data_IF_735144658437
#
_entry.id   IF_735144658437
#
_cell.length_a   1.000
_cell.length_b   1.000
_cell.length_c   1.000
_cell.angle_alpha   90.00
_cell.angle_beta   90.00
_cell.angle_gamma   90.00
#
_symmetry.space_group_name_H-M   'P 1'
#
loop_
_entity.id
_entity.type
_entity.pdbx_description
1 polymer ?
#
# COMPACT_ATOMS: atom_id res chain seq x y z
N UNK A 1 33.51 -5.16 15.77
CA UNK A 1 31.79 -4.39 16.11
C UNK A 1 31.16 -3.58 16.89
N UNK A 2 32.11 -2.77 17.55
CA UNK A 2 31.27 -1.80 18.33
C UNK A 2 31.24 -0.13 17.43
N UNK A 3 31.88 -0.23 16.42
CA UNK A 3 31.92 1.27 15.51
C UNK A 3 30.75 0.90 14.37
N UNK A 4 29.88 -0.38 14.31
CA UNK A 4 29.15 -0.38 13.39
C UNK A 4 27.68 -0.15 13.79
N UNK A 5 27.85 -0.43 15.23
CA UNK A 5 26.20 0.40 15.49
C UNK A 5 26.36 1.14 16.51
N UNK A 6 27.84 2.24 16.68
CA UNK A 6 27.68 3.03 16.94
C UNK A 6 27.57 4.58 15.11
N UNK A 7 27.78 3.66 14.06
CA UNK A 7 27.15 4.16 12.58
C UNK A 7 25.78 4.25 12.46
N UNK A 8 25.48 2.95 13.28
CA UNK A 8 23.49 2.69 13.34
C UNK A 8 22.97 3.56 14.04
N UNK A 9 23.05 4.01 14.79
CA UNK A 9 22.54 5.13 15.74
C UNK A 9 22.53 6.58 15.92
N UNK A 10 23.66 6.33 15.01
CA UNK A 10 23.37 8.30 14.04
C UNK A 10 23.23 8.10 12.72
N UNK A 11 22.96 7.06 12.35
CA UNK A 11 22.02 7.08 10.50
C UNK A 11 20.89 7.59 10.88
N UNK A 12 20.83 9.23 10.45
CA UNK A 12 19.47 9.77 9.43
C UNK A 12 19.11 8.68 8.38
N UNK A 13 17.48 8.70 8.50
CA UNK A 13 16.90 8.05 7.16
C UNK A 13 17.14 9.73 6.21
N UNK A 14 17.43 9.41 5.23
CA UNK A 14 17.22 10.55 4.39
C UNK A 14 16.22 10.77 4.00
N UNK A 15 16.25 12.25 3.32
CA UNK A 15 14.69 12.15 2.85
C UNK A 15 14.40 11.81 1.83
N UNK A 16 12.92 11.03 1.85
CA UNK A 16 12.18 10.33 0.82
C UNK A 16 12.39 10.58 -0.79
N UNK A 17 12.45 11.84 -1.51
CA UNK A 17 12.90 12.12 -2.54
C UNK A 17 14.24 11.97 -2.75
N UNK A 18 15.31 11.65 -1.91
CA UNK A 18 16.97 11.13 -2.18
C UNK A 18 16.63 9.58 -2.20
N UNK A 19 16.00 9.33 -1.30
CA UNK A 19 15.91 7.49 -1.57
C UNK A 19 15.10 7.03 -2.86
N UNK A 20 14.30 7.92 -3.33
CA UNK A 20 13.80 7.70 -4.44
C UNK A 20 14.43 7.65 -5.67
N UNK A 21 14.98 9.15 -5.87
CA UNK A 21 16.25 9.74 -6.81
C UNK A 21 17.25 8.25 -6.53
N UNK A 22 17.79 7.80 -5.49
CA UNK A 22 18.63 7.18 -5.48
C UNK A 22 18.28 5.58 -6.02
N UNK A 23 17.35 5.43 -5.61
CA UNK A 23 16.40 3.87 -6.15
C UNK A 23 16.57 3.98 -7.82
N UNK A 24 16.25 5.11 -8.17
CA UNK A 24 16.16 5.21 -9.97
C UNK A 24 17.16 5.11 -10.56
N UNK A 25 18.68 6.01 -10.23
CA UNK A 25 19.87 6.08 -10.14
C UNK A 25 20.02 4.49 -10.35
N UNK A 26 19.90 3.50 -9.11
CA UNK A 26 20.53 2.31 -9.39
C UNK A 26 19.94 1.35 -10.85
N UNK A 27 18.62 1.65 -10.33
CA UNK A 27 17.67 0.69 -11.45
C UNK A 27 18.57 1.11 -12.76
N UNK A 28 18.68 2.43 -13.31
CA UNK A 28 19.23 2.51 -14.53
C UNK A 28 20.62 2.29 -14.88
N UNK A 29 21.23 2.22 -13.62
CA UNK A 29 22.58 1.32 -14.04
C UNK A 29 22.61 -0.01 -13.69
N UNK A 30 21.81 -0.48 -13.16
CA UNK A 30 20.96 -2.09 -13.68
C UNK A 30 21.00 -2.61 -15.05
N UNK A 31 20.06 -1.81 -15.58
CA UNK A 31 19.46 -1.65 -17.08
C UNK A 31 20.83 -2.01 -17.90
N UNK A 32 21.67 -1.66 -17.72
CA UNK A 32 23.04 -1.43 -18.31
C UNK A 32 23.78 -2.56 -17.86
N UNK A 33 23.48 -3.29 -16.92
CA UNK A 33 24.55 -4.27 -16.94
C UNK A 33 23.80 -5.67 -16.83
N UNK A 34 22.12 -5.49 -16.67
CA UNK A 34 21.32 -7.02 -16.80
C UNK A 34 21.23 -6.40 -18.04
N UNK A 35 21.10 -8.28 -19.09
CA UNK A 35 20.86 -8.06 -20.37
C UNK A 35 19.20 -8.15 -20.05
N UNK A 36 18.14 -7.49 -21.41
CA UNK A 36 17.50 -7.78 -21.36
C UNK A 36 17.09 -9.20 -21.84
N UNK A 37 15.91 -9.49 -21.31
CA UNK A 37 15.14 -10.89 -22.25
C UNK A 37 13.77 -11.22 -21.36
N UNK A 38 12.56 -11.96 -22.35
CA UNK A 38 11.39 -12.34 -22.78
C UNK A 38 10.83 -13.20 -22.49
N UNK A 39 9.36 -13.40 -22.19
CA UNK A 39 8.99 -14.63 -22.31
C UNK A 39 8.09 -14.93 -23.57
N UNK A 40 7.75 -15.58 -24.26
CA UNK A 40 6.89 -15.66 -25.30
C UNK A 40 5.64 -15.78 -24.59
N UNK A 41 4.47 -14.71 -25.26
CA UNK A 41 3.20 -15.29 -24.35
C UNK A 41 2.11 -15.60 -25.61
N UNK A 42 0.97 -16.66 -25.17
CA UNK A 42 0.45 -16.54 -26.15
C UNK A 42 -1.26 -16.40 -25.12
N UNK A 43 -2.44 -16.17 -26.57
CA UNK A 43 -3.33 -15.82 -25.83
C UNK A 43 -4.14 -17.49 -25.97
N UNK A 44 -4.66 -17.59 -23.96
CA UNK A 44 -5.22 -18.66 -23.78
C UNK A 44 -6.75 -18.89 -24.41
N UNK A 45 -6.58 -19.55 -25.40
CA UNK A 45 -8.06 -20.00 -25.52
C UNK A 45 -9.34 -20.07 -24.55
N UNK A 46 -9.25 -20.35 -23.51
CA UNK A 46 -10.17 -20.69 -22.74
C UNK A 46 -10.67 -19.38 -21.84
N UNK A 47 -9.52 -18.44 -21.27
CA UNK A 47 -9.38 -17.33 -20.70
C UNK A 47 -9.42 -16.14 -21.45
N UNK A 48 -9.26 -16.09 -22.59
CA UNK A 48 -9.01 -14.77 -23.34
C UNK A 48 -7.43 -13.67 -22.70
N UNK A 49 -6.74 -14.94 -21.83
CA UNK A 49 -5.44 -14.03 -21.82
C UNK A 49 -4.38 -14.26 -22.35
N UNK A 50 -3.46 -13.06 -21.99
CA UNK A 50 -2.38 -13.69 -22.58
C UNK A 50 -1.22 -14.09 -21.85
N UNK A 51 -0.86 -15.23 -21.63
CA UNK A 51 -0.48 -16.42 -20.26
C UNK A 51 1.17 -16.67 -21.00
N UNK A 52 2.47 -16.87 -20.18
CA UNK A 52 3.57 -17.03 -20.56
C UNK A 52 3.46 -18.48 -20.68
N UNK A 53 4.43 -18.78 -22.05
CA UNK A 53 4.75 -20.17 -22.46
C UNK A 53 5.75 -20.39 -21.74
N UNK A 54 5.85 -21.94 -20.58
CA UNK A 54 6.68 -22.41 -19.84
C UNK A 54 8.00 -22.86 -20.62
N UNK A 55 8.97 -22.32 -20.28
CA UNK A 55 10.40 -22.23 -20.91
C UNK A 55 10.83 -21.78 -22.26
N UNK A 56 9.96 -20.73 -22.35
CA UNK A 56 10.34 -19.69 -23.65
C UNK A 56 11.26 -18.36 -23.14
N UNK A 57 11.98 -18.55 -22.54
CA UNK A 57 12.59 -17.52 -21.61
C UNK A 57 13.53 -16.80 -22.66
N UNK A 58 13.69 -16.10 -23.23
CA UNK A 58 14.91 -15.79 -24.50
C UNK A 58 15.60 -14.10 -24.34
N UNK A 59 17.01 -14.37 -24.14
CA UNK A 59 17.40 -12.82 -24.32
C UNK A 59 17.13 -11.98 -25.70
N UNK A 60 16.81 -11.03 -25.45
CA UNK A 60 17.03 -9.78 -26.94
C UNK A 60 17.59 -8.77 -26.84
N UNK A 61 18.60 -9.08 -28.07
CA UNK A 61 19.66 -8.46 -28.12
C UNK A 61 19.33 -7.61 -28.92
N UNK A 62 19.64 -6.43 -28.93
CA UNK A 62 19.72 -4.88 -29.35
C UNK A 62 18.55 -4.25 -28.92
N UNK A 63 18.63 -4.45 -27.02
CA UNK A 63 17.77 -3.28 -26.80
C UNK A 63 18.51 -2.13 -26.24
N UNK A 64 18.24 -1.03 -26.43
CA UNK A 64 18.68 0.36 -26.37
C UNK A 64 18.33 0.45 -24.90
N UNK A 65 19.06 0.26 -24.13
CA UNK A 65 19.38 0.86 -22.36
C UNK A 65 19.27 2.23 -22.49
N UNK A 66 17.37 2.57 -21.60
CA UNK A 66 17.37 3.68 -21.05
C UNK A 66 18.23 5.03 -20.60
N UNK A 67 18.73 5.98 -20.89
CA UNK A 67 19.46 6.95 -20.83
C UNK A 67 18.82 7.61 -19.34
N UNK A 68 19.72 8.74 -19.37
CA UNK A 68 19.41 9.41 -17.95
C UNK A 68 18.45 10.71 -18.21
N UNK A 69 18.11 11.13 -19.12
CA UNK A 69 16.57 11.69 -19.49
C UNK A 69 15.22 10.44 -19.58
N UNK A 70 15.51 9.04 -19.57
CA UNK A 70 14.27 8.30 -19.59
C UNK A 70 14.09 8.30 -18.19
N UNK A 71 14.78 8.43 -17.62
CA UNK A 71 14.71 8.52 -15.46
C UNK A 71 13.72 9.68 -15.54
N UNK A 72 13.79 10.53 -15.76
CA UNK A 72 13.05 12.08 -15.53
C UNK A 72 11.58 11.32 -16.21
N UNK A 73 11.77 10.88 -17.73
CA UNK A 73 10.11 10.53 -18.09
C UNK A 73 9.54 9.41 -17.37
N UNK A 74 10.38 8.48 -16.81
CA UNK A 74 9.62 7.51 -15.93
C UNK A 74 9.03 8.36 -14.40
N UNK A 75 9.73 9.09 -13.90
CA UNK A 75 9.06 10.06 -13.06
C UNK A 75 8.03 10.44 -13.09
N UNK A 76 7.54 11.29 -14.30
CA UNK A 76 6.45 12.01 -14.75
C UNK A 76 5.33 10.35 -15.32
N UNK A 77 5.58 9.57 -15.55
CA UNK A 77 4.64 8.40 -16.38
C UNK A 77 4.48 7.72 -14.87
N UNK A 78 5.29 8.00 -13.55
CA UNK A 78 4.97 6.98 -12.31
C UNK A 78 4.02 8.07 -11.87
N UNK A 79 3.95 9.18 -11.59
CA UNK A 79 3.21 10.01 -11.41
C UNK A 79 1.92 9.99 -11.98
N UNK A 80 1.60 9.85 -13.37
CA UNK A 80 0.34 9.42 -14.15
C UNK A 80 -0.34 7.98 -13.53
N UNK A 81 0.34 6.99 -13.21
CA UNK A 81 0.20 5.49 -12.73
C UNK A 81 -0.07 6.03 -11.07
N UNK A 82 0.01 6.95 -10.86
CA UNK A 82 0.34 6.71 -9.02
C UNK A 82 -1.49 8.15 -8.99
N UNK A 83 -1.75 8.87 -10.39
CA UNK A 83 -2.59 9.76 -10.14
C UNK A 83 -4.16 9.46 -9.25
N UNK A 84 -4.81 8.34 -10.02
CA UNK A 84 -5.95 7.60 -9.06
C UNK A 84 -5.77 7.91 -7.52
N UNK A 85 -4.57 6.73 -6.82
CA UNK A 85 -4.13 6.88 -5.68
C UNK A 85 -4.06 8.38 -4.77
N UNK A 86 -3.70 8.96 -5.40
CA UNK A 86 -3.16 10.08 -5.13
C UNK A 86 -4.17 11.29 -5.13
N UNK A 87 -4.80 11.32 -6.05
CA UNK A 87 -6.29 12.20 -5.79
C UNK A 87 -7.70 11.28 -4.93
N UNK A 88 -7.59 10.04 -4.58
CA UNK A 88 -8.45 9.61 -3.48
C UNK A 88 -7.59 10.48 -2.23
N UNK A 89 -6.29 10.35 -1.52
CA UNK A 89 -5.85 10.89 -1.14
C UNK A 89 -6.41 12.00 -0.60
N UNK A 90 -6.22 13.20 -1.75
CA UNK A 90 -6.38 14.45 -1.17
C UNK A 90 -7.76 14.93 -1.06
N UNK A 91 -8.80 13.80 -1.85
CA UNK A 91 -10.10 14.02 -1.22
C UNK A 91 -10.50 14.02 -0.23
N UNK A 92 -9.89 12.58 0.28
CA UNK A 92 -9.94 11.94 1.08
C UNK A 92 -9.71 12.98 2.89
N UNK A 93 -8.53 13.48 2.38
CA UNK A 93 -8.38 14.60 3.39
C UNK A 93 -9.00 15.74 3.27
N UNK A 94 -9.30 16.39 2.33
CA UNK A 94 -10.11 17.58 2.00
C UNK A 94 -11.64 17.24 2.70
N UNK A 95 -12.22 16.10 2.51
CA UNK A 95 -13.16 15.62 3.10
C UNK A 95 -13.53 15.83 4.74
N UNK A 96 -12.17 14.92 4.93
CA UNK A 96 -12.08 15.58 6.19
C UNK A 96 -11.45 16.83 7.41
N UNK A 97 -11.18 17.77 6.63
CA UNK A 97 -10.97 18.87 6.81
C UNK A 97 -11.72 19.43 6.64
N UNK A 98 -13.13 19.15 5.92
CA UNK A 98 -14.24 19.96 6.29
C UNK A 98 -15.00 19.71 7.47
N UNK A 99 -14.73 18.29 7.38
CA UNK A 99 -15.50 17.83 8.38
C UNK A 99 -15.39 18.08 10.03
N UNK A 100 -13.92 18.45 9.99
CA UNK A 100 -13.78 19.06 11.35
C UNK A 100 -13.73 20.77 11.28
N UNK A 101 -13.63 21.23 10.23
CA UNK A 101 -13.68 23.18 10.53
C UNK A 101 -15.32 22.82 10.73
N UNK A 102 -16.22 22.45 9.96
CA UNK A 102 -17.58 22.33 10.21
C UNK A 102 -18.41 22.13 12.15
N UNK A 103 -17.17 21.17 13.06
CA UNK A 103 -17.27 20.99 14.06
C UNK A 103 -18.31 19.50 14.20
N UNK A 104 -18.50 18.79 12.88
CA UNK A 104 -19.16 17.73 12.57
C UNK A 104 -18.39 16.56 13.77
N UNK A 105 -16.96 16.43 12.90
CA UNK A 105 -15.89 15.35 13.97
C UNK A 105 -16.07 15.56 14.90
N UNK A 106 -15.92 16.94 16.05
CA UNK A 106 -16.18 17.12 17.09
C UNK A 106 -16.74 16.76 18.14
N UNK A 107 -18.50 16.36 17.35
CA UNK A 107 -20.04 16.37 17.40
C UNK A 107 -19.51 14.69 17.77
N UNK A 108 -19.49 14.21 16.49
CA UNK A 108 -19.11 12.52 16.39
C UNK A 108 -18.24 11.76 17.38
N UNK A 109 -17.22 12.84 17.69
CA UNK A 109 -16.31 12.16 18.62
C UNK A 109 -16.55 12.56 20.11
N UNK A 110 -17.26 13.33 20.19
CA UNK A 110 -18.04 13.78 21.76
C UNK A 110 -19.19 12.58 21.55
N UNK A 111 -19.74 12.25 21.04
CA UNK A 111 -20.78 11.05 20.79
C UNK A 111 -20.22 9.64 21.27
N UNK A 112 -18.86 9.38 20.40
CA UNK A 112 -18.18 8.12 20.97
C UNK A 112 -17.57 8.21 22.35
N UNK A 113 -17.37 9.21 22.77
CA UNK A 113 -16.66 9.13 23.90
C UNK A 113 -17.92 8.97 24.99
N UNK A 114 -18.99 9.55 25.03
CA UNK A 114 -20.57 9.25 25.75
C UNK A 114 -20.76 7.94 25.91
N UNK A 115 -20.44 7.29 24.61
CA UNK A 115 -21.32 5.75 24.04
C UNK A 115 -20.56 4.97 24.76
N UNK A 116 -19.00 5.31 24.71
CA UNK A 116 -17.90 3.90 24.93
C UNK A 116 -17.01 4.33 25.77
N UNK A 117 -17.11 5.56 26.20
CA UNK A 117 -15.96 5.86 27.20
C UNK A 117 -15.55 4.67 28.77
N UNK A 118 -16.65 4.08 28.56
CA UNK A 118 -16.68 3.16 29.29
C UNK A 118 -15.54 1.56 29.76
N UNK A 119 -16.13 1.09 27.99
CA UNK A 119 -15.12 0.12 27.45
C UNK A 119 -14.65 0.37 26.08
N UNK A 120 -13.67 1.49 26.49
CA UNK A 120 -12.67 1.78 25.27
C UNK A 120 -11.74 0.41 24.77
N UNK A 121 -11.19 -0.13 26.16
CA UNK A 121 -10.49 -1.68 25.95
C UNK A 121 -11.03 -2.44 24.25
N UNK A 122 -12.55 -2.73 24.30
CA UNK A 122 -12.90 -3.38 23.49
C UNK A 122 -13.05 -2.77 22.16
N UNK A 123 -12.89 -1.20 22.15
CA UNK A 123 -13.01 -0.71 20.65
C UNK A 123 -11.79 -0.46 19.89
N UNK A 124 -11.00 -1.14 20.70
CA UNK A 124 -9.37 -1.13 19.60
C UNK A 124 -9.55 -2.88 18.74
N UNK A 125 -9.91 -3.71 19.23
CA UNK A 125 -9.71 -4.99 18.64
C UNK A 125 -11.11 -5.12 18.10
N UNK A 126 -12.33 -4.70 18.17
CA UNK A 126 -13.11 -4.29 17.19
C UNK A 126 -13.13 -3.62 15.79
N UNK A 127 -12.28 -2.42 16.34
CA UNK A 127 -11.93 -1.42 15.04
C UNK A 127 -10.99 -2.15 14.07
N UNK A 128 -9.49 -2.69 14.80
CA UNK A 128 -9.14 -3.59 14.13
C UNK A 128 -9.30 -4.86 13.27
N UNK A 129 -10.46 -5.87 13.69
CA UNK A 129 -11.29 -6.84 13.09
C UNK A 129 -11.93 -6.29 11.85
N UNK A 130 -12.96 -4.87 12.01
CA UNK A 130 -13.67 -4.53 10.79
C UNK A 130 -12.57 -4.18 9.77
N UNK A 131 -11.81 -3.43 10.18
CA UNK A 131 -10.40 -3.14 9.11
C UNK A 131 -10.09 -4.20 8.61
N UNK A 132 -9.63 -4.80 9.60
CA UNK A 132 -8.70 -6.36 8.81
C UNK A 132 -9.33 -7.09 8.07
N UNK A 133 -10.96 -7.45 7.81
CA UNK A 133 -12.05 -8.37 7.15
C UNK A 133 -12.35 -7.17 6.44
N UNK A 134 -12.21 -5.91 6.20
CA UNK A 134 -12.85 -4.93 5.42
C UNK A 134 -11.01 -5.14 3.78
N UNK A 135 -10.00 -5.16 4.66
CA UNK A 135 -8.84 -5.41 4.23
C UNK A 135 -8.56 -6.82 3.46
N UNK A 136 -8.74 -7.73 4.13
CA UNK A 136 -8.73 -8.66 3.54
C UNK A 136 -9.46 -9.30 2.50
N UNK A 137 -10.70 -8.87 2.43
CA UNK A 137 -11.87 -9.20 1.32
C UNK A 137 -12.15 -8.01 0.36
N UNK A 138 -11.79 -6.66 0.79
CA UNK A 138 -12.11 -5.83 -0.48
C UNK A 138 -10.78 -4.96 -1.14
N UNK A 139 -9.37 -5.68 -0.36
CA UNK A 139 -7.77 -5.14 -0.72
C UNK A 139 -8.07 -3.55 0.00
N UNK A 140 -9.04 -2.70 0.91
CA UNK A 140 -8.72 -1.51 0.76
C UNK A 140 -7.27 -1.36 2.14
N UNK A 141 -6.46 -0.79 1.83
CA UNK A 141 -5.34 -0.24 1.91
C UNK A 141 -5.23 1.46 1.67
N UNK A 142 -4.72 1.86 0.98
CA UNK A 142 -4.55 3.25 0.39
C UNK A 142 -5.54 4.25 0.84
N UNK A 143 -7.09 3.56 0.84
CA UNK A 143 -8.33 4.47 1.22
C UNK A 143 -7.99 5.17 2.73
N UNK A 144 -7.59 3.69 3.66
CA UNK A 144 -7.79 4.11 4.78
C UNK A 144 -6.58 5.34 5.23
N UNK A 145 -5.59 5.68 4.37
CA UNK A 145 -4.89 6.77 4.97
C UNK A 145 -5.77 8.57 5.03
N UNK A 146 -6.60 8.60 3.89
CA UNK A 146 -7.62 9.18 4.65
C UNK A 146 -8.06 9.51 5.68
N UNK A 147 -8.49 8.90 6.44
CA UNK A 147 -9.12 8.60 7.70
C UNK A 147 -8.49 8.26 9.35
N UNK A 148 -7.08 8.26 8.59
CA UNK A 148 -6.14 8.69 9.63
C UNK A 148 -6.65 9.51 10.68
N UNK A 149 -6.52 10.86 10.75
CA UNK A 149 -6.63 11.82 11.39
C UNK A 149 -7.97 11.60 12.12
N UNK A 150 -9.29 11.04 11.74
CA UNK A 150 -9.86 10.55 12.35
C UNK A 150 -9.80 9.54 13.32
N UNK A 151 -9.25 8.62 13.32
CA UNK A 151 -8.74 7.78 14.00
C UNK A 151 -7.91 7.63 15.24
N UNK A 152 -7.19 8.62 14.80
CA UNK A 152 -6.17 9.49 15.51
C UNK A 152 -7.16 10.25 16.68
N UNK A 153 -7.56 11.10 16.10
CA UNK A 153 -8.80 11.89 16.60
C UNK A 153 -9.68 10.98 17.90
N UNK A 154 -10.36 9.82 17.39
CA UNK A 154 -11.07 9.41 18.21
C UNK A 154 -10.45 8.68 19.81
N UNK A 155 -9.00 7.88 19.14
CA UNK A 155 -8.88 7.47 20.05
C UNK A 155 -8.34 8.48 21.10
N UNK A 156 -7.43 9.69 20.76
CA UNK A 156 -7.24 10.94 21.52
C UNK A 156 -7.99 11.24 22.25
N UNK A 157 -9.46 11.74 21.73
CA UNK A 157 -10.57 11.72 22.54
C UNK A 157 -10.77 10.51 23.73
N UNK A 158 -10.51 9.65 23.80
CA UNK A 158 -10.81 8.12 24.49
C UNK A 158 -9.86 8.09 25.62
N UNK A 159 -9.00 9.13 25.64
CA UNK A 159 -7.66 8.85 26.48
C UNK A 159 -6.41 8.52 26.07
N UNK A 160 -6.37 7.80 25.01
CA UNK A 160 -5.25 7.63 24.24
C UNK A 160 -4.09 8.11 23.46
N UNK A 161 -3.32 8.04 23.49
CA UNK A 161 -2.53 9.31 22.49
C UNK A 161 -2.30 8.49 21.46
N UNK A 162 -1.46 9.58 20.78
CA UNK A 162 -2.02 9.15 18.93
C UNK A 162 -1.65 8.20 18.18
N UNK A 163 -0.43 7.86 18.66
CA UNK A 163 0.74 6.53 18.36
C UNK A 163 -0.68 5.38 18.54
N UNK A 164 -0.95 5.21 19.08
CA UNK A 164 -2.59 3.96 19.38
C UNK A 164 -3.28 4.17 18.21
N UNK A 165 -3.54 5.30 18.73
CA UNK A 165 -4.73 5.79 17.36
C UNK A 165 -4.27 5.36 16.03
N UNK A 166 -3.33 6.14 15.46
CA UNK A 166 -2.22 5.57 14.52
C UNK A 166 -2.02 3.98 13.58
N UNK A 167 -1.53 3.34 15.39
CA UNK A 167 -1.52 2.01 15.35
C UNK A 167 -2.76 0.97 15.03
N UNK A 168 -4.02 1.74 15.66
CA UNK A 168 -4.78 0.57 15.43
C UNK A 168 -5.60 0.50 13.93
N UNK A 169 -5.46 1.63 13.41
CA UNK A 169 -5.92 1.70 11.75
C UNK A 169 -4.75 1.18 10.94
N UNK A 170 -3.26 1.36 10.78
CA UNK A 170 -2.69 0.84 10.64
C UNK A 170 -2.28 -1.05 10.63
N UNK A 171 -2.17 -1.32 12.14
CA UNK A 171 -2.24 -2.50 12.41
C UNK A 171 -3.03 -3.53 11.91
N UNK A 172 -4.28 -2.93 11.74
CA UNK A 172 -6.23 -3.59 11.34
C UNK A 172 -5.93 -4.01 9.95
N UNK A 173 -5.48 -2.35 9.18
CA UNK A 173 -5.34 -2.88 7.81
C UNK A 173 -4.16 -3.79 7.21
N UNK A 174 -3.19 -3.46 7.74
CA UNK A 174 -2.12 -4.64 7.48
C UNK A 174 -1.75 -6.21 7.63
N UNK A 175 -2.44 -6.18 8.80
CA UNK A 175 -2.80 -7.18 9.09
C UNK A 175 -3.44 -8.26 8.15
N UNK A 176 -4.83 -7.44 8.01
CA UNK A 176 -6.22 -8.27 6.95
C UNK A 176 -5.39 -7.93 5.58
N UNK A 177 -4.66 -7.31 5.14
CA UNK A 177 -4.10 -7.23 3.77
C UNK A 177 -3.42 -8.35 3.35
N UNK A 178 -2.07 -8.51 4.86
CA UNK A 178 -1.41 -9.53 4.42
C UNK A 178 -2.11 -11.10 4.60
N UNK A 179 -3.09 -11.17 5.53
CA UNK A 179 -3.95 -12.22 5.45
C UNK A 179 -5.44 -12.47 4.20
N UNK A 180 -5.02 -11.76 3.10
CA UNK A 180 -5.87 -11.83 1.96
C UNK A 180 -6.53 -13.27 2.26
N UNK A 181 -8.30 -12.67 1.84
CA UNK A 181 -8.63 -14.13 1.36
C UNK A 181 -9.23 -13.99 0.08
N UNK A 182 -10.10 -12.90 0.12
CA UNK A 182 -10.43 -12.58 -2.00
C UNK A 182 -9.78 -11.07 -1.95
N UNK A 183 -8.87 -10.81 -1.71
CA UNK A 183 -8.91 -9.39 -2.00
C UNK A 183 -7.85 -9.64 -3.43
N UNK A 184 -8.58 -8.58 -4.10
CA UNK A 184 -8.02 -8.40 -5.81
C UNK A 184 -7.19 -7.84 -5.82
N UNK A 185 -6.54 -7.37 -5.34
CA UNK A 185 -5.03 -6.48 -5.20
C UNK A 185 -3.54 -7.39 -5.38
N UNK A 186 -4.02 -8.63 -4.11
CA UNK A 186 -2.94 -9.79 -3.36
C UNK A 186 -3.41 -11.34 -3.83
N UNK A 187 -4.01 -11.61 -3.76
CA UNK A 187 -5.03 -13.03 -4.22
C UNK A 187 -4.92 -12.94 -5.43
N UNK A 188 -6.05 -12.60 -6.04
CA UNK A 188 -6.75 -12.47 -7.21
C UNK A 188 -5.81 -12.36 -8.69
N UNK A 189 -4.46 -11.27 -8.05
CA UNK A 189 -4.10 -11.12 -9.02
C UNK A 189 -2.54 -12.08 -8.56
N UNK A 190 -2.24 -12.72 -7.41
CA UNK A 190 -0.97 -13.60 -7.54
C UNK A 190 -1.89 -15.00 -8.18
N UNK A 191 -2.65 -15.42 -7.93
CA UNK A 191 -3.98 -16.96 -8.24
C UNK A 191 -3.99 -16.70 -10.15
N UNK A 192 -4.00 -15.62 -10.28
CA UNK A 192 -4.20 -15.40 -12.41
C UNK A 192 -2.63 -15.22 -12.58
N UNK A 193 -1.64 -15.14 -12.15
CA UNK A 193 0.25 -15.13 -12.29
C UNK A 193 0.28 -16.74 -12.43
N UNK A 194 -0.79 -17.44 -11.29
CA UNK A 194 -0.41 -18.92 -10.88
C UNK A 194 -1.18 -19.88 -11.96
N UNK A 195 -1.64 -19.34 -12.80
CA UNK A 195 -3.10 -19.93 -13.74
C UNK A 195 -4.04 -20.70 -12.73
N UNK A 196 -4.19 -20.31 -11.38
CA UNK A 196 -5.41 -21.18 -10.58
C UNK A 196 -6.66 -20.30 -10.75
N UNK A 197 -7.58 -21.23 -10.55
CA UNK A 197 -9.31 -20.91 -10.34
C UNK A 197 -9.04 -19.79 -8.99
N UNK A 198 -9.36 -18.53 -9.57
CA UNK A 198 -10.02 -17.33 -8.58
C UNK A 198 -10.12 -18.23 -7.17
N UNK A 199 -9.78 -17.73 -5.88
CA UNK A 199 -10.29 -17.46 -5.05
C UNK A 199 -9.94 -18.87 -4.45
N UNK A 200 -9.50 -19.83 -4.75
CA UNK A 200 -9.66 -21.13 -5.15
C UNK A 200 -8.56 -21.64 -3.26
N UNK A 201 -8.17 -20.84 -2.91
CA UNK A 201 -7.76 -20.93 -1.55
C UNK A 201 -8.67 -20.60 -0.11
N UNK A 202 -9.44 -19.79 -0.96
CA UNK A 202 -10.58 -19.16 0.70
C UNK A 202 -10.96 -20.07 1.44
N UNK A 203 -10.71 -22.01 1.05
CA UNK A 203 -11.15 -22.27 2.64
C UNK A 203 -10.43 -22.75 3.25
N UNK A 204 -8.94 -22.05 3.13
CA UNK A 204 -8.12 -22.41 3.79
C UNK A 204 -7.50 -21.22 4.99
#
# INVERSE_FOLDING_TARGET
>A
MAGIKEKLKNFKMPHTYVILITIMALVLVLTHIIPAGQYQRVEDPVSGKNIVVADSFEYVDDVEAPGIFDMFLALEAGYVDAADIMFLIVFAYGFVYILTKNGTMDAALGTLVKKFGNNVQLLIPITMLILGIMASTMGIYEEVYGLFPVFVGIFMALGYDAVVGGAVIFLGVSIGYAAGTTNPYTIAIAQDIAEVPLYSGMGF
#
